data_IF_380535219752
#
_entry.id   IF_380535219752
#
_cell.length_a   1.000
_cell.length_b   1.000
_cell.length_c   1.000
_cell.angle_alpha   90.00
_cell.angle_beta   90.00
_cell.angle_gamma   90.00
#
_symmetry.space_group_name_H-M   'P 1'
#
loop_
_entity.id
_entity.type
_entity.pdbx_description
1 polymer ?
#
# COMPACT_ATOMS: atom_id res chain seq x y z
N UNK A 1 5.11 13.02 -16.51
CA UNK A 1 4.22 12.34 -15.02
C UNK A 1 4.89 11.18 -15.27
N UNK A 2 5.43 10.17 -13.89
CA UNK A 2 6.03 9.35 -13.86
C UNK A 2 4.72 8.59 -13.85
N UNK A 3 4.26 7.28 -14.14
CA UNK A 3 3.59 6.24 -14.02
C UNK A 3 3.80 5.69 -12.54
N UNK A 4 2.69 5.56 -12.01
CA UNK A 4 2.26 5.14 -10.34
C UNK A 4 2.50 3.36 -10.68
N UNK A 5 1.87 2.93 -11.59
CA UNK A 5 2.23 1.35 -12.00
C UNK A 5 2.89 1.22 -13.18
N UNK A 6 3.71 0.54 -13.74
CA UNK A 6 4.42 0.01 -14.48
C UNK A 6 3.59 -1.41 -14.84
N UNK A 7 2.53 -0.89 -15.56
CA UNK A 7 1.76 -1.96 -16.22
C UNK A 7 0.98 -1.40 -17.72
N UNK A 8 0.88 -2.04 -18.63
CA UNK A 8 0.57 -1.70 -19.61
C UNK A 8 -1.28 -1.37 -20.03
N UNK A 9 -1.93 -2.37 -18.94
CA UNK A 9 -3.27 -1.93 -18.76
C UNK A 9 -4.00 -2.03 -17.82
N UNK A 10 -4.74 -0.97 -17.29
CA UNK A 10 -5.52 -0.87 -15.83
C UNK A 10 -6.49 -0.17 -16.34
N UNK A 11 -7.58 -0.81 -15.82
CA UNK A 11 -8.78 -0.15 -16.04
C UNK A 11 -9.49 0.58 -15.07
N UNK A 12 -9.40 1.95 -15.11
CA UNK A 12 -9.71 2.67 -13.43
C UNK A 12 -11.27 2.82 -13.82
N UNK A 13 -11.96 2.43 -13.06
CA UNK A 13 -13.92 3.16 -12.61
C UNK A 13 -13.65 3.83 -11.35
N UNK A 14 -14.43 5.27 -11.71
CA UNK A 14 -14.72 5.78 -10.20
C UNK A 14 -16.08 5.11 -9.89
N UNK A 15 -16.53 4.72 -8.55
CA UNK A 15 -17.56 4.25 -8.15
C UNK A 15 -18.69 5.29 -7.25
N UNK A 16 -17.45 6.11 -6.36
CA UNK A 16 -17.81 7.24 -5.42
C UNK A 16 -17.05 8.06 -5.26
N UNK A 17 -17.22 9.29 -4.75
CA UNK A 17 -16.00 10.19 -4.06
C UNK A 17 -15.07 9.65 -3.66
N UNK A 18 -13.96 9.49 -3.70
CA UNK A 18 -13.14 8.81 -3.26
C UNK A 18 -12.88 7.23 -3.19
N UNK A 19 -13.66 6.57 -3.92
CA UNK A 19 -13.97 5.17 -3.96
C UNK A 19 -13.58 5.03 -5.53
N UNK A 20 -12.65 3.98 -5.85
CA UNK A 20 -12.21 3.56 -7.21
C UNK A 20 -11.66 1.92 -7.19
N UNK A 21 -12.63 1.43 -8.23
CA UNK A 21 -11.89 0.23 -8.47
C UNK A 21 -10.75 -0.19 -10.16
N UNK A 22 -10.00 -0.85 -10.07
CA UNK A 22 -8.74 -0.89 -10.49
C UNK A 22 -8.94 -2.50 -10.78
N UNK A 23 -8.87 -3.13 -12.39
CA UNK A 23 -9.14 -4.19 -12.96
C UNK A 23 -7.90 -4.20 -13.81
N UNK A 24 -7.34 -5.09 -13.53
CA UNK A 24 -5.67 -5.33 -13.93
C UNK A 24 -6.11 -6.88 -14.93
N UNK A 25 -5.15 -6.71 -16.24
CA UNK A 25 -5.34 -8.02 -16.71
C UNK A 25 -4.67 -9.00 -16.53
N UNK A 26 -3.79 -8.82 -15.76
CA UNK A 26 -3.40 -9.95 -15.32
C UNK A 26 -2.82 -10.28 -13.65
N UNK A 27 -3.18 -11.07 -12.96
CA UNK A 27 -3.17 -11.54 -11.63
C UNK A 27 -1.58 -10.87 -11.32
N UNK A 28 -0.61 -11.57 -11.80
CA UNK A 28 0.76 -10.95 -11.27
C UNK A 28 0.96 -9.69 -11.13
N UNK A 29 0.60 -8.74 -11.96
CA UNK A 29 0.15 -7.48 -12.47
C UNK A 29 -0.19 -6.97 -10.34
N UNK A 30 -1.47 -7.34 -10.66
CA UNK A 30 -2.31 -6.91 -9.47
C UNK A 30 -1.67 -7.30 -8.16
N UNK A 31 -1.19 -8.83 -7.94
CA UNK A 31 -0.01 -8.86 -6.69
C UNK A 31 1.19 -8.45 -6.26
N UNK A 32 1.70 -8.08 -7.49
CA UNK A 32 2.91 -6.96 -7.30
C UNK A 32 2.74 -5.52 -6.98
N UNK A 33 1.90 -4.61 -7.73
CA UNK A 33 1.10 -3.87 -6.85
C UNK A 33 0.56 -3.57 -5.78
N UNK A 34 -0.08 -4.55 -5.27
CA UNK A 34 -0.57 -4.61 -3.74
C UNK A 34 0.52 -4.94 -3.01
N UNK A 35 1.59 -5.29 -2.85
CA UNK A 35 2.90 -5.80 -2.17
C UNK A 35 3.78 -4.86 -2.21
N UNK A 36 4.18 -4.15 -3.73
CA UNK A 36 4.73 -3.30 -3.22
C UNK A 36 4.18 -2.04 -3.10
N UNK A 37 3.09 -1.72 -2.92
CA UNK A 37 2.42 -0.13 -1.80
C UNK A 37 3.55 -0.05 -0.62
N UNK A 38 2.97 1.32 -0.05
CA UNK A 38 2.07 2.25 -0.57
C UNK A 38 1.83 3.37 -1.69
N UNK A 39 1.06 3.14 -1.84
CA UNK A 39 0.51 4.32 -3.28
C UNK A 39 0.53 5.13 -3.00
N UNK A 40 0.53 6.56 -3.66
CA UNK A 40 0.49 8.22 -3.45
C UNK A 40 -0.20 8.78 -5.02
N UNK A 41 -1.02 9.23 -4.94
CA UNK A 41 -1.50 9.64 -6.42
C UNK A 41 -2.46 10.89 -5.76
N UNK A 42 -1.55 12.11 -6.75
CA UNK A 42 -1.42 13.45 -6.26
C UNK A 42 -2.01 13.97 -5.28
N UNK A 43 -0.95 13.25 -4.55
CA UNK A 43 -0.56 13.92 -3.13
C UNK A 43 -1.31 12.98 -1.88
N UNK A 44 -2.39 12.44 -2.61
CA UNK A 44 -3.40 11.42 -1.56
C UNK A 44 -2.81 10.37 -1.82
N UNK A 45 -3.33 9.60 -0.44
CA UNK A 45 -2.59 8.10 0.06
C UNK A 45 -4.05 7.36 -0.58
N UNK A 46 -3.40 6.26 -1.70
CA UNK A 46 -3.97 4.94 -2.11
C UNK A 46 -3.86 3.25 -1.55
N UNK A 47 -5.49 3.89 -0.86
CA UNK A 47 -5.45 2.12 0.44
C UNK A 47 -5.85 1.91 -1.10
N UNK A 48 -5.08 0.22 -1.42
CA UNK A 48 -5.70 -0.72 -2.26
C UNK A 48 -5.48 -1.95 -1.36
N UNK A 49 -7.23 -2.51 -1.54
CA UNK A 49 -7.40 -3.88 -1.34
C UNK A 49 -7.94 -4.52 -2.26
N UNK A 50 -7.66 -5.57 -2.16
CA UNK A 50 -8.09 -6.81 -3.04
C UNK A 50 -9.72 -7.31 -2.89
N UNK A 51 -10.13 -7.04 -4.37
CA UNK A 51 -12.01 -7.24 -4.16
C UNK A 51 -12.36 -8.50 -4.34
N UNK A 52 -12.29 -9.39 -3.11
CA UNK A 52 -13.08 -10.69 -3.22
C UNK A 52 -14.55 -10.52 -3.37
N UNK A 53 -15.54 -11.26 -4.20
CA UNK A 53 -16.87 -11.39 -4.78
C UNK A 53 -17.66 -11.70 -3.37
N UNK A 54 -17.41 -12.20 -2.43
CA UNK A 54 -17.82 -12.78 -1.12
C UNK A 54 -17.68 -11.76 -0.19
N UNK A 55 -16.93 -11.08 -0.17
CA UNK A 55 -17.12 -9.45 0.89
C UNK A 55 -17.80 -8.74 0.60
N UNK A 56 -18.93 -8.05 1.15
CA UNK A 56 -19.63 -6.71 0.89
C UNK A 56 -18.28 -5.24 0.70
N UNK A 57 -18.36 -4.48 -0.06
CA UNK A 57 -17.97 -3.34 -0.18
C UNK A 57 -17.51 -2.90 1.10
N UNK A 58 -19.09 -2.51 1.79
CA UNK A 58 -19.28 -1.82 3.24
C UNK A 58 -17.82 -2.36 3.82
N UNK A 59 -17.46 -3.66 4.09
CA UNK A 59 -16.99 -4.45 4.95
C UNK A 59 -15.82 -4.06 5.00
N UNK A 60 -15.16 -3.73 3.88
CA UNK A 60 -13.50 -2.81 3.18
C UNK A 60 -13.59 -2.06 4.31
N UNK A 61 -12.45 -1.66 5.59
CA UNK A 61 -11.62 -0.83 6.05
C UNK A 61 -10.43 -0.52 5.42
N UNK A 62 -10.42 1.23 4.84
CA UNK A 62 -9.43 1.49 4.02
C UNK A 62 -9.03 3.03 5.20
N UNK A 63 -8.82 2.85 6.14
CA UNK A 63 -8.82 3.77 7.26
C UNK A 63 -6.96 4.29 7.73
N UNK A 64 -6.46 2.43 7.37
CA UNK A 64 -5.05 2.19 7.40
C UNK A 64 -4.16 1.81 6.63
N UNK A 65 -3.19 1.67 6.59
CA UNK A 65 -2.14 1.38 5.35
C UNK A 65 -1.11 1.29 6.22
N UNK A 66 -0.31 0.11 5.42
CA UNK A 66 1.10 0.03 6.07
C UNK A 66 2.20 0.59 5.30
N UNK A 67 3.30 1.37 5.89
CA UNK A 67 4.46 1.92 5.52
C UNK A 67 5.60 1.47 5.55
N UNK A 68 6.26 1.28 4.71
CA UNK A 68 7.91 1.49 5.08
C UNK A 68 8.86 2.50 5.61
N UNK A 69 9.05 2.58 7.03
CA UNK A 69 9.50 3.01 7.38
C UNK A 69 11.31 3.15 7.40
N UNK A 70 11.78 3.84 7.18
CA UNK A 70 13.56 3.78 7.23
C UNK A 70 14.18 4.61 8.63
N UNK A 71 14.38 3.91 9.71
CA UNK A 71 14.80 4.78 10.79
C UNK A 71 16.56 5.09 9.74
N UNK A 72 16.77 6.43 10.21
CA UNK A 72 18.35 7.17 10.18
C UNK A 72 19.17 7.20 11.25
N UNK A 73 19.94 7.31 11.31
CA UNK A 73 21.18 7.75 12.56
C UNK A 73 21.23 6.72 13.58
N UNK A 74 20.81 5.73 13.61
CA UNK A 74 20.93 5.35 14.63
C UNK A 74 23.20 4.35 14.51
N UNK A 75 23.47 4.72 15.78
CA UNK A 75 24.72 4.10 15.81
C UNK A 75 24.91 2.54 15.29
N UNK A 76 26.28 2.60 14.83
CA UNK A 76 26.33 0.85 14.32
C UNK A 76 26.56 0.14 15.39
N UNK A 77 26.93 0.67 16.65
CA UNK A 77 27.03 -0.41 18.04
C UNK A 77 25.38 -1.06 18.48
N UNK A 78 24.31 -0.04 17.81
CA UNK A 78 23.14 -0.18 18.35
C UNK A 78 22.07 -1.40 17.25
N UNK A 79 23.23 -1.94 16.07
CA UNK A 79 22.66 -2.42 14.89
C UNK A 79 21.95 -4.03 16.19
N UNK A 80 21.52 -3.50 16.68
CA UNK A 80 20.89 -5.52 17.33
C UNK A 80 19.58 -5.74 17.00
N UNK A 81 18.69 -6.81 17.29
CA UNK A 81 17.36 -7.00 16.61
C UNK A 81 16.36 -6.57 17.96
N UNK A 82 17.11 -6.36 19.31
CA UNK A 82 16.37 -5.75 20.23
C UNK A 82 15.97 -4.34 20.22
N UNK A 83 17.27 -3.52 19.83
CA UNK A 83 17.08 -2.04 19.44
C UNK A 83 16.09 -1.90 18.41
N UNK A 84 15.82 -2.42 17.90
CA UNK A 84 15.30 -2.34 16.11
C UNK A 84 13.66 -3.01 16.52
N UNK A 85 13.10 -3.90 17.72
CA UNK A 85 12.22 -4.19 17.97
C UNK A 85 11.52 -3.31 18.75
N UNK A 86 12.68 -2.59 20.12
CA UNK A 86 12.06 -1.76 20.50
C UNK A 86 11.58 -0.11 19.53
N UNK A 87 12.29 0.09 18.83
CA UNK A 87 11.72 1.07 18.09
C UNK A 87 10.66 0.77 17.18
N UNK A 88 10.80 -0.37 16.48
CA UNK A 88 9.59 -0.84 15.78
C UNK A 88 8.26 -0.43 16.44
N UNK A 89 8.04 -1.16 18.25
CA UNK A 89 7.19 -0.73 18.96
C UNK A 89 6.53 1.03 19.41
N UNK A 90 7.76 1.74 18.97
CA UNK A 90 7.49 2.85 19.20
C UNK A 90 6.61 3.50 18.36
N UNK A 91 7.22 2.91 17.20
CA UNK A 91 6.58 3.55 15.88
C UNK A 91 5.51 3.41 15.38
N UNK A 92 4.73 1.90 15.99
CA UNK A 92 3.76 1.08 15.58
C UNK A 92 3.60 0.00 15.14
#
# INVERSE_FOLDING_TARGET
>A
MKKAWKTDSVVCSQKEPGFFSFIFQFEEDKERIIKTGPWSFASNLLVLKQCEPEIPKHCYDFSCCAFWVQMGGIPPRWFTKEVFADLAKRVG
#
